data_IF_490897618468
#
_entry.id   IF_490897618468
#
_cell.length_a   1.000
_cell.length_b   1.000
_cell.length_c   1.000
_cell.angle_alpha   90.00
_cell.angle_beta   90.00
_cell.angle_gamma   90.00
#
_symmetry.space_group_name_H-M   'P 1'
#
loop_
_entity.id
_entity.type
_entity.pdbx_description
1 polymer ?
#
# COMPACT_ATOMS: atom_id res chain seq x y z
N UNK A 1 3.11 -25.78 -6.17
CA UNK A 1 2.68 -25.20 -4.57
C UNK A 1 3.81 -24.74 -4.22
N UNK A 2 3.52 -23.11 -4.65
CA UNK A 2 5.20 -22.45 -4.62
C UNK A 2 5.31 -21.91 -3.53
N UNK A 3 6.56 -22.07 -3.02
CA UNK A 3 7.15 -21.92 -1.72
C UNK A 3 6.67 -20.32 -1.12
N UNK A 4 5.71 -19.92 -0.36
CA UNK A 4 5.53 -18.68 0.40
C UNK A 4 5.83 -18.53 1.15
N UNK A 5 6.84 -17.26 1.17
CA UNK A 5 7.21 -16.46 2.63
C UNK A 5 5.94 -16.24 3.86
N UNK A 6 6.61 -16.98 5.16
CA UNK A 6 5.32 -17.64 6.30
C UNK A 6 6.18 -16.40 7.24
N UNK A 7 5.12 -16.03 8.31
CA UNK A 7 5.65 -14.87 9.51
C UNK A 7 4.48 -15.52 10.87
N UNK A 8 5.86 -15.91 11.52
CA UNK A 8 5.23 -16.78 12.64
C UNK A 8 5.26 -15.80 13.87
N UNK A 9 4.38 -15.91 15.00
CA UNK A 9 4.53 -15.53 16.22
C UNK A 9 3.72 -16.29 17.31
N UNK A 10 4.41 -15.47 18.55
CA UNK A 10 3.21 -16.51 19.50
C UNK A 10 2.16 -15.38 20.18
N UNK A 11 1.01 -15.80 20.40
CA UNK A 11 -0.25 -15.10 20.97
C UNK A 11 -1.03 -15.76 22.28
N UNK A 12 -0.60 -15.15 23.34
CA UNK A 12 -0.94 -15.47 24.13
C UNK A 12 -2.29 -16.48 24.35
N UNK A 13 -2.56 -17.17 25.06
CA UNK A 13 -3.63 -18.10 25.24
C UNK A 13 -3.91 -18.78 23.75
N UNK A 14 -3.34 -18.78 22.76
CA UNK A 14 -3.62 -18.83 21.71
C UNK A 14 -2.51 -19.85 21.17
N UNK A 15 -1.26 -19.97 21.64
CA UNK A 15 -0.27 -20.37 20.95
C UNK A 15 0.76 -19.93 19.99
N UNK A 16 1.56 -20.78 19.16
CA UNK A 16 2.23 -20.71 18.20
C UNK A 16 1.51 -20.39 17.02
N UNK A 17 1.50 -19.23 16.29
CA UNK A 17 0.78 -18.74 14.83
C UNK A 17 1.47 -18.75 13.86
N UNK A 18 1.33 -19.05 13.00
CA UNK A 18 1.85 -19.06 11.49
C UNK A 18 0.96 -18.34 10.41
N UNK A 19 1.27 -17.92 9.34
CA UNK A 19 0.18 -17.39 8.65
C UNK A 19 1.29 -17.11 7.33
N UNK A 20 0.62 -16.75 5.74
CA UNK A 20 1.61 -16.40 4.78
C UNK A 20 1.99 -14.69 4.80
N UNK A 21 3.14 -14.20 4.68
CA UNK A 21 3.79 -13.13 4.41
C UNK A 21 3.12 -12.50 3.08
N UNK A 22 1.98 -11.33 3.11
CA UNK A 22 1.92 -10.54 1.72
C UNK A 22 2.54 -9.57 1.44
N UNK A 23 3.43 -9.17 0.78
CA UNK A 23 4.40 -8.11 0.42
C UNK A 23 4.19 -7.82 -1.24
N UNK A 24 3.64 -6.82 -1.51
CA UNK A 24 3.79 -6.80 -3.09
C UNK A 24 5.18 -6.41 -3.65
N UNK A 25 5.84 -4.71 -2.15
CA UNK A 25 6.89 -4.99 -2.67
C UNK A 25 8.26 -5.56 -2.61
N UNK A 26 8.37 -7.07 -2.03
CA UNK A 26 8.74 -8.21 -2.25
C UNK A 26 9.58 -8.28 -0.77
N UNK A 27 9.15 -7.19 0.06
CA UNK A 27 10.39 -6.63 0.95
C UNK A 27 9.94 -8.71 1.62
N UNK A 28 10.57 -8.82 2.47
CA UNK A 28 10.77 -10.13 3.47
C UNK A 28 10.05 -9.77 4.73
N UNK A 29 9.72 -10.94 5.39
CA UNK A 29 8.64 -11.27 6.95
C UNK A 29 9.97 -10.53 7.34
N UNK A 30 9.26 -9.65 8.54
CA UNK A 30 9.52 -8.80 9.70
C UNK A 30 10.34 -9.86 10.50
N UNK A 31 11.73 -9.65 10.85
CA UNK A 31 11.78 -10.66 11.89
C UNK A 31 11.72 -10.88 13.20
N UNK A 32 10.98 -10.02 13.71
CA UNK A 32 10.28 -8.96 15.31
C UNK A 32 9.37 -8.73 14.96
N UNK A 33 8.26 -9.57 15.94
CA UNK A 33 7.06 -9.12 15.80
C UNK A 33 6.44 -9.01 17.13
N UNK A 34 5.63 -7.68 17.71
CA UNK A 34 4.54 -7.31 18.94
C UNK A 34 2.99 -7.63 18.62
N UNK A 35 2.56 -8.33 19.38
CA UNK A 35 1.08 -8.27 19.10
C UNK A 35 0.89 -6.49 19.61
N UNK A 36 -0.05 -6.02 18.98
CA UNK A 36 -0.57 -4.53 19.83
C UNK A 36 -1.87 -4.49 19.29
N UNK A 37 -2.66 -3.18 20.44
CA UNK A 37 -3.87 -3.24 20.46
C UNK A 37 -4.34 -1.69 20.69
N UNK A 38 -5.36 -1.24 21.22
CA UNK A 38 -5.83 0.20 21.29
C UNK A 38 -5.31 1.01 22.48
N UNK A 39 -4.51 0.11 23.04
CA UNK A 39 -3.58 0.49 24.61
C UNK A 39 -2.30 1.07 24.24
N UNK A 40 -1.59 0.75 22.68
CA UNK A 40 -0.17 1.29 22.52
C UNK A 40 0.00 3.04 21.78
N UNK A 41 0.52 3.77 22.25
CA UNK A 41 0.81 5.00 22.20
C UNK A 41 0.88 5.43 20.91
N UNK A 42 1.38 6.01 19.98
CA UNK A 42 1.55 6.33 18.50
C UNK A 42 3.18 6.63 18.71
N UNK A 43 3.55 7.07 19.92
CA UNK A 43 5.16 7.05 20.19
C UNK A 43 5.58 6.04 20.07
N UNK A 44 5.43 5.32 20.87
CA UNK A 44 5.81 3.45 21.27
C UNK A 44 5.57 2.74 19.98
N UNK A 45 4.66 3.29 19.39
CA UNK A 45 4.33 2.21 18.16
C UNK A 45 5.52 2.83 16.99
N UNK A 46 5.52 3.85 16.85
CA UNK A 46 6.50 4.72 16.07
C UNK A 46 8.05 4.42 16.74
N UNK A 47 8.29 4.06 17.49
CA UNK A 47 9.68 3.80 18.41
C UNK A 47 10.32 2.07 18.11
N UNK A 48 8.55 1.47 18.23
CA UNK A 48 9.29 0.01 17.21
C UNK A 48 9.32 -0.23 16.06
N UNK A 49 8.59 0.17 15.67
CA UNK A 49 8.07 0.46 13.84
C UNK A 49 9.71 0.97 13.20
N UNK A 50 10.36 2.23 13.59
CA UNK A 50 11.57 2.64 13.46
C UNK A 50 12.89 1.17 13.64
N UNK A 51 12.46 0.77 14.50
CA UNK A 51 13.56 -0.43 14.68
C UNK A 51 13.70 -1.79 13.76
N UNK A 52 12.14 -1.65 13.40
CA UNK A 52 11.90 -3.03 12.35
C UNK A 52 10.99 -3.88 13.03
N UNK A 53 10.76 -3.89 14.01
CA UNK A 53 9.26 -4.76 15.14
C UNK A 53 8.23 -4.21 14.36
N UNK A 54 7.94 -5.69 13.27
CA UNK A 54 6.10 -5.03 13.09
C UNK A 54 5.30 -5.21 14.25
N UNK A 55 4.02 -4.54 13.76
CA UNK A 55 2.96 -4.81 14.88
C UNK A 55 1.85 -5.25 14.62
N UNK A 56 1.97 -6.21 15.00
CA UNK A 56 0.55 -7.16 14.93
C UNK A 56 -0.65 -6.50 15.57
N UNK A 57 -1.87 -6.06 14.86
CA UNK A 57 -2.99 -5.26 15.19
C UNK A 57 -4.10 -6.08 15.68
N UNK A 58 -4.43 -5.99 16.97
CA UNK A 58 -5.40 -6.88 17.84
C UNK A 58 -6.68 -5.75 18.64
N UNK A 59 -6.43 -4.53 18.14
CA UNK A 59 -7.34 -3.55 18.86
C UNK A 59 -9.09 -3.08 17.56
N UNK A 60 -9.29 -2.50 17.32
CA UNK A 60 -9.66 -1.35 16.57
C UNK A 60 -9.85 -1.19 15.43
N UNK A 61 -10.53 -1.93 14.10
CA UNK A 61 -10.14 -1.45 12.83
C UNK A 61 -9.45 0.30 12.52
N UNK A 62 -10.49 1.03 12.63
CA UNK A 62 -10.56 2.49 12.44
C UNK A 62 -9.08 3.03 13.56
N UNK A 63 -8.92 2.72 14.49
CA UNK A 63 -8.45 2.84 15.62
C UNK A 63 -7.04 2.55 15.15
N UNK A 64 -6.66 1.25 14.39
CA UNK A 64 -5.39 0.89 13.47
C UNK A 64 -5.53 1.72 12.04
N UNK A 65 -6.14 2.45 11.51
CA UNK A 65 -6.44 3.39 10.59
C UNK A 65 -5.69 4.65 11.16
N UNK A 66 -6.18 5.28 12.55
CA UNK A 66 -5.61 6.57 13.07
C UNK A 66 -4.53 6.36 13.72
N UNK A 67 -3.75 5.31 13.91
CA UNK A 67 -2.05 4.88 14.17
C UNK A 67 -1.62 4.82 12.91
N UNK A 68 -1.63 4.46 11.56
CA UNK A 68 -1.25 4.16 10.17
C UNK A 68 -1.13 6.04 10.01
N UNK A 69 -1.90 6.93 10.33
CA UNK A 69 -1.90 8.17 9.85
C UNK A 69 -1.69 9.09 10.99
N UNK A 70 -0.80 7.84 11.57
CA UNK A 70 0.02 8.96 13.09
C UNK A 70 1.32 8.82 12.88
N UNK A 71 1.72 7.06 12.61
CA UNK A 71 3.19 7.36 12.17
C UNK A 71 3.28 7.76 10.65
N UNK A 72 2.48 7.93 9.94
CA UNK A 72 2.81 8.95 8.83
C UNK A 72 3.18 10.09 9.37
N UNK A 73 2.76 11.06 9.67
CA UNK A 73 2.28 12.33 10.32
C UNK A 73 4.54 12.66 11.12
N UNK A 74 4.58 10.99 11.94
CA UNK A 74 5.63 11.49 12.66
C UNK A 74 6.71 10.97 11.77
N UNK A 75 6.64 10.00 10.45
CA UNK A 75 7.45 9.98 9.90
C UNK A 75 7.94 11.34 8.84
N UNK A 76 7.32 12.01 8.93
CA UNK A 76 7.33 13.76 7.95
C UNK A 76 8.01 14.43 8.88
N UNK A 77 7.59 14.16 10.38
CA UNK A 77 8.50 15.56 11.10
C UNK A 77 10.09 15.25 11.32
N UNK A 78 10.96 14.51 10.46
CA UNK A 78 12.36 14.25 10.84
C UNK A 78 12.82 15.20 11.49
N UNK A 79 14.03 15.63 12.10
CA UNK A 79 14.78 16.40 11.77
C UNK A 79 15.16 17.42 10.69
N UNK A 80 15.12 18.64 11.25
CA UNK A 80 15.57 20.14 10.42
C UNK A 80 16.51 19.50 9.60
N UNK A 81 16.92 18.55 8.65
CA UNK A 81 18.24 18.18 8.20
C UNK A 81 18.88 19.74 7.44
N UNK A 82 20.11 19.72 7.32
CA UNK A 82 20.72 20.52 6.63
C UNK A 82 21.00 20.74 5.37
N UNK A 83 20.62 22.30 4.48
CA UNK A 83 20.52 22.18 3.25
C UNK A 83 21.34 21.44 2.44
N UNK A 84 21.15 20.62 1.13
CA UNK A 84 21.53 19.88 0.60
C UNK A 84 22.39 20.87 -0.35
N UNK A 85 23.73 20.06 -0.49
CA UNK A 85 24.59 20.98 -1.16
C UNK A 85 24.49 20.73 -2.90
N UNK A 86 23.97 19.65 -3.74
CA UNK A 86 23.73 19.58 -4.41
C UNK A 86 21.90 19.20 -5.11
N UNK A 87 21.95 19.23 -6.13
CA UNK A 87 20.53 18.41 -6.37
C UNK A 87 20.51 16.94 -6.36
N UNK A 88 21.92 15.91 -7.00
CA UNK A 88 21.94 15.16 -6.45
C UNK A 88 21.86 14.48 -4.92
N UNK A 89 22.41 15.18 -3.97
CA UNK A 89 22.55 15.21 -2.67
C UNK A 89 20.65 15.60 -2.35
N UNK A 90 19.91 16.52 -2.77
CA UNK A 90 18.38 16.83 -2.63
C UNK A 90 17.95 15.11 -3.08
N UNK A 91 18.20 14.96 -3.89
CA UNK A 91 17.61 13.57 -4.55
C UNK A 91 17.03 11.96 -3.60
N UNK A 92 18.57 12.33 -3.55
CA UNK A 92 19.04 11.16 -2.93
C UNK A 92 19.01 10.98 -1.33
N UNK A 93 18.46 12.27 -0.83
CA UNK A 93 17.89 12.41 1.13
C UNK A 93 16.45 12.09 0.94
N UNK A 94 15.90 12.80 -0.68
CA UNK A 94 14.38 12.26 -0.53
C UNK A 94 13.82 11.54 -0.24
N UNK A 95 14.80 10.48 -1.66
CA UNK A 95 14.30 8.84 -1.75
C UNK A 95 14.46 8.05 -0.32
N UNK A 96 16.08 8.81 0.34
CA UNK A 96 16.25 7.61 1.59
C UNK A 96 15.07 8.01 2.13
N UNK A 97 14.57 9.55 2.64
CA UNK A 97 13.52 9.52 3.59
C UNK A 97 12.04 8.91 2.79
N UNK A 98 11.59 8.85 2.26
CA UNK A 98 10.62 8.66 1.50
C UNK A 98 10.31 6.51 1.32
N UNK A 99 12.07 5.83 1.40
CA UNK A 99 12.00 4.40 1.43
C UNK A 99 11.64 4.01 3.10
N UNK A 100 12.60 5.10 4.12
CA UNK A 100 12.57 4.93 5.27
C UNK A 100 10.98 5.00 5.78
N UNK A 101 9.98 5.84 5.40
CA UNK A 101 8.81 6.25 5.51
C UNK A 101 7.72 4.89 5.09
N UNK A 102 8.13 4.47 3.85
CA UNK A 102 7.36 2.93 3.76
C UNK A 102 7.72 2.21 4.41
N UNK A 103 9.15 1.72 4.99
CA UNK A 103 9.31 0.83 5.92
C UNK A 103 8.60 1.09 7.35
N UNK A 104 8.68 2.09 7.74
CA UNK A 104 8.00 2.10 9.14
C UNK A 104 6.71 2.68 8.56
N UNK A 105 5.84 2.84 7.22
CA UNK A 105 4.54 2.40 7.50
C UNK A 105 3.84 0.94 6.81
N UNK A 106 5.10 0.42 6.46
CA UNK A 106 4.97 -1.12 6.49
C UNK A 106 4.76 -2.03 7.91
N UNK A 107 5.47 -1.47 8.62
CA UNK A 107 5.66 -2.55 9.80
C UNK A 107 4.06 -2.57 10.69
N UNK A 108 2.83 -2.03 10.70
CA UNK A 108 1.66 -2.06 10.85
C UNK A 108 0.84 -3.18 10.24
N UNK A 109 0.59 -4.07 10.47
CA UNK A 109 0.43 -5.23 9.75
C UNK A 109 -1.18 -5.75 10.34
N UNK A 110 -2.41 -6.63 9.80
CA UNK A 110 -2.93 -6.90 10.00
C UNK A 110 -3.52 -8.55 9.54
N UNK A 111 -4.64 -9.08 9.77
CA UNK A 111 -4.16 -10.55 9.72
C UNK A 111 -5.30 -10.69 8.95
N UNK A 112 -5.63 -11.28 8.41
CA UNK A 112 -6.78 -11.91 7.05
C UNK A 112 -6.52 -13.27 6.99
N UNK A 113 -7.99 -13.65 6.98
CA UNK A 113 -8.46 -15.56 7.01
C UNK A 113 -8.17 -15.73 5.62
N UNK A 114 -8.42 -17.07 5.24
CA UNK A 114 -8.88 -18.15 3.95
C UNK A 114 -9.52 -17.31 3.40
N UNK A 115 -10.48 -16.38 3.31
CA UNK A 115 -11.57 -15.77 2.77
C UNK A 115 -11.57 -14.38 2.48
N UNK A 116 -10.47 -13.90 3.27
CA UNK A 116 -9.73 -12.37 2.80
C UNK A 116 -10.61 -11.28 4.31
N UNK A 117 -11.49 -12.18 5.05
CA UNK A 117 -12.16 -11.25 6.17
C UNK A 117 -10.82 -10.90 7.45
N UNK A 118 -11.60 -10.15 7.88
CA UNK A 118 -10.48 -9.12 8.51
C UNK A 118 -11.29 -9.10 10.32
N UNK A 119 -10.73 -10.07 11.19
CA UNK A 119 -11.45 -10.85 12.82
C UNK A 119 -10.89 -9.39 13.28
N UNK A 120 -11.02 -8.49 13.40
CA UNK A 120 -11.35 -7.11 13.68
C UNK A 120 -12.28 -5.76 13.85
N UNK A 121 -12.95 -5.64 15.36
CA UNK A 121 -13.82 -4.76 15.51
C UNK A 121 -13.73 -3.78 14.14
N UNK A 122 -15.07 -3.32 13.71
CA UNK A 122 -15.15 -2.49 13.08
C UNK A 122 -14.25 -2.51 11.67
N UNK A 123 -14.16 -3.41 11.29
CA UNK A 123 -13.22 -3.72 10.08
C UNK A 123 -14.35 -3.52 9.02
N UNK A 124 -13.99 -3.18 7.46
CA UNK A 124 -14.74 -3.43 6.71
C UNK A 124 -15.36 -4.59 6.01
N UNK A 125 -15.70 -5.23 5.12
CA UNK A 125 -15.89 -6.24 4.13
C UNK A 125 -15.05 -6.05 3.31
N UNK A 126 -13.85 -6.54 2.91
CA UNK A 126 -12.71 -6.08 2.30
C UNK A 126 -12.30 -7.93 1.41
N UNK A 127 -13.45 -8.36 1.06
CA UNK A 127 -13.10 -9.71 0.86
C UNK A 127 -13.13 -9.40 -1.38
N UNK A 128 -13.78 -8.61 -1.42
CA UNK A 128 -14.35 -8.51 -2.67
C UNK A 128 -12.97 -7.51 -3.58
N UNK A 129 -12.24 -6.60 -2.86
CA UNK A 129 -11.07 -5.91 -3.01
C UNK A 129 -9.96 -6.46 -2.85
N UNK A 130 -10.26 -7.41 -1.57
CA UNK A 130 -8.68 -8.13 -2.00
C UNK A 130 -9.14 -9.27 -3.32
N UNK A 131 -9.91 -10.19 -3.51
CA UNK A 131 -9.93 -11.43 -4.51
C UNK A 131 -10.04 -10.27 -6.05
N UNK A 132 -10.32 -9.48 -6.34
CA UNK A 132 -9.98 -8.44 -7.36
C UNK A 132 -8.53 -8.33 -7.38
N UNK A 133 -7.72 -8.00 -6.17
CA UNK A 133 -6.26 -7.54 -6.30
C UNK A 133 -5.36 -8.66 -6.15
N UNK A 134 -5.26 -9.92 -5.51
CA UNK A 134 -5.09 -10.89 -5.16
C UNK A 134 -5.68 -12.35 -5.43
N UNK A 135 -6.30 -12.41 -6.14
CA UNK A 135 -7.07 -13.38 -6.62
C UNK A 135 -7.89 -14.28 -4.92
N UNK A 136 -8.34 -15.51 -5.60
CA UNK A 136 -9.24 -16.61 -4.30
C UNK A 136 -7.88 -16.49 -3.01
N UNK A 137 -8.34 -16.39 -1.57
CA UNK A 137 -8.04 -16.64 -0.95
C UNK A 137 -7.01 -18.22 -0.82
N UNK A 138 -5.90 -18.54 -0.52
CA UNK A 138 -5.05 -19.62 -0.40
C UNK A 138 -4.94 -20.24 1.35
N UNK A 139 -5.33 -19.18 2.26
CA UNK A 139 -5.35 -19.44 3.83
C UNK A 139 -5.16 -18.30 4.06
N UNK A 140 -5.06 -18.34 5.55
CA UNK A 140 -4.61 -16.90 6.21
C UNK A 140 -3.69 -16.33 5.74
N UNK A 141 -3.76 -15.09 5.73
CA UNK A 141 -1.87 -14.31 5.70
C UNK A 141 -2.24 -12.84 6.23
N UNK A 142 -0.42 -12.31 6.69
CA UNK A 142 -0.91 -11.43 7.13
C UNK A 142 0.11 -10.00 6.35
N UNK A 143 -0.50 -8.81 6.24
CA UNK A 143 0.07 -7.66 5.40
C UNK A 143 -0.13 -6.89 6.35
N UNK A 144 0.77 -5.55 5.45
CA UNK A 144 0.79 -4.49 5.96
C UNK A 144 -0.61 -3.77 5.66
N UNK A 145 -1.23 -2.71 6.41
CA UNK A 145 -2.72 -2.23 6.99
C UNK A 145 -2.22 -1.38 5.25
N UNK A 146 -1.11 -0.66 5.34
CA UNK A 146 -1.15 0.38 4.26
C UNK A 146 -1.35 -0.61 3.04
N UNK A 147 -0.94 -1.24 2.56
CA UNK A 147 -0.87 -1.38 1.55
C UNK A 147 -2.82 -2.31 1.07
N UNK A 148 -3.05 -2.78 2.07
CA UNK A 148 -4.48 -3.24 2.45
C UNK A 148 -5.82 -1.88 1.88
N UNK A 149 -5.05 -1.01 2.34
CA UNK A 149 -5.58 0.21 2.17
C UNK A 149 -5.48 0.36 0.69
N UNK A 150 -4.77 0.20 0.41
CA UNK A 150 -4.19 0.78 -1.31
C UNK A 150 -5.24 -0.40 -2.29
N UNK A 151 -4.76 -1.13 -1.56
CA UNK A 151 -6.22 -2.50 -2.28
C UNK A 151 -7.90 -2.09 -2.18
N UNK A 152 -8.33 -1.48 -1.21
CA UNK A 152 -9.57 -1.06 -1.09
C UNK A 152 -9.70 0.07 -1.80
N UNK A 153 -8.57 0.85 -1.48
CA UNK A 153 -8.49 2.24 -2.54
C UNK A 153 -8.86 2.15 -4.32
N UNK A 154 -8.20 1.41 -4.41
CA UNK A 154 -8.16 0.53 -6.09
C UNK A 154 -9.54 0.40 -6.24
N UNK A 155 -10.07 -0.85 -5.49
CA UNK A 155 -11.27 -1.15 -5.96
C UNK A 155 -12.84 -0.16 -5.83
N UNK A 156 -12.23 0.85 -4.52
CA UNK A 156 -13.29 2.03 -4.65
C UNK A 156 -13.70 2.92 -5.86
N UNK A 157 -11.82 3.17 -6.46
CA UNK A 157 -12.07 3.57 -7.98
C UNK A 157 -12.26 3.08 -9.06
N UNK A 158 -12.36 1.20 -9.32
CA UNK A 158 -12.30 0.51 -10.12
C UNK A 158 -14.06 0.50 -9.95
N UNK A 159 -14.45 0.13 -8.97
CA UNK A 159 -16.31 0.45 -9.11
C UNK A 159 -16.94 1.54 -9.25
N UNK A 160 -16.43 2.63 -8.76
CA UNK A 160 -17.15 4.16 -9.44
C UNK A 160 -16.49 4.70 -10.40
N UNK A 161 -15.64 4.11 -11.06
CA UNK A 161 -14.33 4.53 -12.23
C UNK A 161 -13.92 5.93 -11.57
N UNK A 162 -13.03 6.56 -12.33
CA UNK A 162 -12.32 7.70 -12.69
C UNK A 162 -12.53 8.84 -13.62
N UNK A 163 -13.40 9.67 -13.71
CA UNK A 163 -13.62 10.61 -14.77
C UNK A 163 -12.28 11.01 -15.57
N UNK A 164 -12.51 10.99 -16.60
CA UNK A 164 -11.52 12.00 -17.51
C UNK A 164 -11.87 12.91 -18.24
N UNK A 165 -11.82 14.10 -17.91
CA UNK A 165 -12.34 15.12 -18.48
C UNK A 165 -12.32 14.98 -20.45
N UNK A 166 -10.63 15.15 -20.19
CA UNK A 166 -10.08 14.93 -21.80
C UNK A 166 -11.22 14.21 -22.96
N UNK A 167 -11.25 13.16 -22.44
CA UNK A 167 -11.86 11.70 -23.17
C UNK A 167 -13.65 11.62 -22.97
N UNK A 168 -14.19 12.70 -22.06
CA UNK A 168 -15.36 12.36 -22.09
C UNK A 168 -16.06 11.28 -20.77
N UNK A 169 -15.15 10.75 -20.78
CA UNK A 169 -15.31 9.16 -20.53
C UNK A 169 -14.91 8.94 -18.79
N UNK A 170 -15.04 7.57 -18.71
CA UNK A 170 -14.57 7.06 -16.25
C UNK A 170 -13.52 5.95 -17.13
N UNK A 171 -13.26 5.91 -16.85
CA UNK A 171 -11.73 4.75 -16.66
C UNK A 171 -12.17 3.94 -14.97
N UNK A 172 -11.63 2.40 -15.76
CA UNK A 172 -12.00 1.70 -14.82
C UNK A 172 -10.74 0.65 -14.24
N UNK A 173 -9.67 1.31 -13.47
CA UNK A 173 -8.08 0.96 -13.48
C UNK A 173 -8.33 -0.39 -12.66
N UNK A 174 -7.38 -1.47 -12.80
CA UNK A 174 -7.59 -2.72 -12.02
C UNK A 174 -6.10 -2.45 -11.11
N UNK A 175 -6.27 -3.23 -10.16
CA UNK A 175 -5.19 -2.71 -8.54
C UNK A 175 -3.68 -3.09 -9.98
N UNK A 176 -2.40 -2.13 -8.78
CA UNK A 176 -1.74 -2.01 -9.94
C UNK A 176 -1.84 -1.26 -10.62
N UNK A 177 -2.30 -0.94 -11.35
CA UNK A 177 -2.42 -0.04 -12.64
C UNK A 177 -2.29 1.50 -12.60
N UNK A 178 -1.47 2.01 -12.76
CA UNK A 178 -1.08 3.85 -12.83
C UNK A 178 -2.01 4.31 -13.24
N UNK A 179 -3.14 5.43 -12.83
CA UNK A 179 -3.89 5.90 -13.09
C UNK A 179 -3.97 7.49 -13.46
N UNK A 180 -4.13 8.23 -14.05
CA UNK A 180 -4.34 9.65 -14.31
C UNK A 180 -4.76 10.50 -13.22
N UNK A 181 -4.76 10.03 -11.99
CA UNK A 181 -5.56 10.75 -11.10
C UNK A 181 -5.48 12.71 -10.77
N UNK A 182 -3.77 12.82 -11.52
CA UNK A 182 -3.38 13.65 -11.96
C UNK A 182 -3.58 14.02 -13.48
N UNK A 183 -4.87 14.92 -14.35
CA UNK A 183 -5.12 14.59 -15.54
C UNK A 183 -4.89 15.58 -16.70
N UNK A 184 -3.77 17.00 -15.79
CA UNK A 184 -3.46 17.78 -16.72
C UNK A 184 -2.71 17.58 -17.40
N UNK A 185 -1.93 16.24 -17.98
CA UNK A 185 -1.16 15.92 -18.80
C UNK A 185 -1.95 15.36 -20.06
N UNK A 186 -2.97 14.68 -19.77
CA UNK A 186 -4.19 14.06 -20.54
C UNK A 186 -4.31 14.97 -21.99
N UNK A 187 -5.02 16.20 -21.42
CA UNK A 187 -4.97 17.46 -22.58
C UNK A 187 -4.19 18.04 -22.94
N UNK A 188 -3.07 17.64 -22.57
CA UNK A 188 -1.75 18.09 -23.34
C UNK A 188 -1.45 17.25 -24.52
N UNK A 189 -1.50 16.05 -24.26
CA UNK A 189 -1.41 14.61 -25.29
C UNK A 189 -2.31 14.79 -26.06
N UNK A 190 -3.71 14.96 -25.79
CA UNK A 190 -4.81 15.15 -26.89
C UNK A 190 -4.80 16.65 -27.95
N UNK A 191 -3.88 17.24 -27.88
CA UNK A 191 -4.13 18.34 -28.23
C UNK A 191 -2.36 18.77 -29.21
N UNK A 192 -1.40 17.22 -28.52
CA UNK A 192 0.25 17.68 -29.59
C UNK A 192 -0.10 17.25 -30.72
N UNK A 193 0.31 17.49 -31.89
CA UNK A 193 0.05 16.68 -33.04
C UNK A 193 1.34 15.75 -33.12
N UNK A 194 0.87 14.71 -33.84
CA UNK A 194 1.29 13.86 -33.95
C UNK A 194 2.57 14.29 -34.97
N UNK A 195 3.96 13.41 -34.55
CA UNK A 195 4.95 13.46 -34.97
C UNK A 195 4.81 13.45 -36.51
N UNK A 196 5.41 14.10 -37.81
CA UNK A 196 5.19 13.92 -38.93
C UNK A 196 5.83 12.03 -39.53
N UNK A 197 6.73 11.80 -38.70
CA UNK A 197 7.23 10.12 -39.04
C UNK A 197 5.98 8.67 -38.54
N UNK A 198 4.78 9.55 -38.12
CA UNK A 198 4.26 8.82 -37.37
C UNK A 198 2.64 9.27 -38.66
N UNK A 199 2.91 9.91 -39.40
CA UNK A 199 1.65 10.26 -40.54
C UNK A 199 1.52 8.64 -41.20
N UNK A 200 0.44 8.08 -41.52
CA UNK A 200 0.27 7.05 -42.15
C UNK A 200 0.71 6.02 -41.41
N UNK A 201 1.06 6.38 -40.29
CA UNK A 201 1.47 5.11 -39.17
C UNK A 201 0.14 4.18 -38.51
N UNK A 202 0.69 3.18 -38.03
CA UNK A 202 -0.39 2.17 -37.33
C UNK A 202 -0.41 2.37 -35.75
N UNK A 203 -1.14 2.80 -34.69
CA UNK A 203 -1.28 3.11 -33.28
C UNK A 203 -1.38 2.09 -32.89
N UNK A 204 -0.32 1.36 -31.58
CA UNK A 204 -0.80 -0.01 -31.17
C UNK A 204 -1.23 0.29 -29.41
N UNK A 205 -1.77 -0.29 -29.19
CA UNK A 205 -2.58 -0.31 -27.95
C UNK A 205 -1.75 -1.38 -27.29
N UNK A 206 -0.47 -1.40 -25.85
CA UNK A 206 0.35 -1.87 -25.42
C UNK A 206 -0.18 -2.63 -24.21
N UNK A 207 -1.44 -2.18 -23.99
CA UNK A 207 -2.17 -3.02 -23.20
C UNK A 207 -2.08 -2.40 -21.41
N UNK A 208 -2.28 -3.09 -20.38
CA UNK A 208 -2.75 -3.27 -19.57
C UNK A 208 -2.71 -1.68 -18.19
N UNK A 209 -2.77 -0.75 -19.07
CA UNK A 209 -2.70 0.52 -17.89
C UNK A 209 -3.64 1.86 -18.72
N UNK A 210 -4.17 2.78 -17.64
CA UNK A 210 -5.22 3.51 -18.29
C UNK A 210 -4.48 4.68 -19.40
N UNK A 211 -3.42 5.10 -19.51
CA UNK A 211 -2.95 5.41 -20.40
C UNK A 211 -3.17 5.55 -21.98
#
# INVERSE_FOLDING_TARGET
MGDFPVIDWAEEGAGDRSARWRSESGAPPPRQMAIVDDRITADQAYGLACQGTALLWRGDFQNARQLLAALGKRSDRGPRKAKAATLADAFHRHRQLQAQRARTLGMLLVELDGGHAIALRRAPDVREACREAWGEGEGPCVVSLRELLGVIGAHEWRAKGIPVAALGARIHPHYGVFTPIRQEYVDLVAKAPLPAAAAGGTAFDVGTGTG
#
